data_IF_563237029402
#
_entry.id   IF_563237029402
#
_cell.length_a   1.000
_cell.length_b   1.000
_cell.length_c   1.000
_cell.angle_alpha   90.00
_cell.angle_beta   90.00
_cell.angle_gamma   90.00
#
_symmetry.space_group_name_H-M   'P 1'
#
loop_
_entity.id
_entity.type
_entity.pdbx_description
1 polymer ?
#
# COMPACT_ATOMS: atom_id res chain seq x y z
N UNK A 1 -5.43 0.70 -16.05
CA UNK A 1 -5.75 -0.19 -14.85
C UNK A 1 -5.01 0.55 -13.62
N UNK A 2 -6.23 0.75 -12.76
CA UNK A 2 -5.10 1.45 -11.62
C UNK A 2 -5.22 0.27 -10.52
N UNK A 3 -3.82 -0.27 -10.11
CA UNK A 3 -3.91 -1.20 -9.13
C UNK A 3 -4.09 -0.92 -7.52
N UNK A 4 -4.77 -0.62 -6.70
CA UNK A 4 -4.66 -0.87 -6.00
C UNK A 4 -4.21 -2.19 -4.91
N UNK A 5 -3.51 -1.40 -4.09
CA UNK A 5 -2.49 -2.57 -3.12
C UNK A 5 -2.79 -2.30 -1.70
N UNK A 6 -2.89 -3.29 -0.51
CA UNK A 6 -2.87 -3.35 0.71
C UNK A 6 -1.64 -2.80 1.50
N UNK A 7 -1.96 -2.02 2.05
CA UNK A 7 -0.25 -1.41 2.95
C UNK A 7 -0.28 -0.87 4.35
N UNK A 8 0.22 -1.59 5.54
CA UNK A 8 0.19 -1.55 6.43
C UNK A 8 1.09 -0.19 7.14
N UNK A 9 -0.15 0.72 8.35
CA UNK A 9 1.46 1.63 8.45
C UNK A 9 2.17 0.68 9.64
N UNK A 10 3.05 1.32 9.63
CA UNK A 10 4.27 0.87 10.88
C UNK A 10 3.90 1.07 12.23
N UNK A 11 3.61 2.49 12.24
CA UNK A 11 3.28 2.94 13.36
C UNK A 11 2.21 2.47 14.04
N UNK A 12 1.02 2.27 13.44
CA UNK A 12 -0.02 1.83 14.32
C UNK A 12 -0.90 0.82 13.82
N UNK A 13 -0.43 0.13 13.10
CA UNK A 13 -0.37 -1.11 12.48
C UNK A 13 -1.82 -0.97 12.14
N UNK A 14 -2.38 -0.37 11.26
CA UNK A 14 -3.74 -0.51 10.68
C UNK A 14 -3.45 -0.49 9.25
N UNK A 15 -4.06 -1.20 8.21
CA UNK A 15 -4.37 -1.44 7.22
C UNK A 15 -4.89 -0.52 6.29
N UNK A 16 -4.51 -0.01 5.16
CA UNK A 16 -5.21 1.12 4.38
C UNK A 16 -5.10 0.51 2.97
N UNK A 17 -5.41 0.60 1.97
CA UNK A 17 -5.69 0.31 0.30
C UNK A 17 -5.27 1.95 -0.05
N UNK A 18 -3.73 1.87 -0.64
CA UNK A 18 -3.21 2.62 -1.38
C UNK A 18 -3.17 2.31 -3.07
N UNK A 19 -3.09 3.40 -3.56
CA UNK A 19 -2.91 3.14 -5.57
C UNK A 19 -1.41 3.39 -5.47
N UNK A 20 -0.96 2.22 -6.16
CA UNK A 20 0.29 1.73 -6.82
C UNK A 20 0.52 2.39 -8.18
N UNK A 21 1.11 3.78 -8.04
CA UNK A 21 1.30 4.58 -9.34
C UNK A 21 2.55 3.69 -10.29
N UNK A 22 2.49 3.68 -11.76
CA UNK A 22 3.56 2.88 -12.47
C UNK A 22 4.69 3.62 -12.06
N UNK A 23 4.94 4.26 -11.57
CA UNK A 23 6.85 4.46 -11.12
C UNK A 23 7.32 3.99 -9.64
N UNK A 24 5.75 2.97 -8.85
CA UNK A 24 6.08 2.40 -7.36
C UNK A 24 5.37 2.75 -6.73
N UNK A 25 5.16 4.44 -6.70
CA UNK A 25 4.86 5.50 -5.76
C UNK A 25 3.98 4.85 -5.40
N UNK A 26 3.23 4.85 -3.90
CA UNK A 26 1.77 4.35 -2.87
C UNK A 26 1.20 5.91 -3.20
N UNK A 27 0.33 5.96 -3.29
CA UNK A 27 -0.91 7.31 -2.99
C UNK A 27 -2.01 6.45 -2.23
N UNK A 28 -1.65 6.98 -0.97
CA UNK A 28 -2.77 6.94 -0.01
C UNK A 28 -3.98 7.70 -0.43
N UNK A 29 -5.46 7.61 -0.51
CA UNK A 29 -6.58 8.13 -0.53
C UNK A 29 -7.34 8.84 0.36
N UNK A 30 -5.93 9.79 1.29
CA UNK A 30 -6.55 10.62 2.32
C UNK A 30 -5.59 11.96 1.59
N UNK A 31 -6.01 12.70 2.40
CA UNK A 31 -6.40 14.51 2.10
C UNK A 31 -4.52 14.85 1.92
N UNK A 32 -3.84 14.23 2.83
CA UNK A 32 -2.20 14.89 3.09
C UNK A 32 -1.41 13.61 2.29
N UNK A 33 -2.28 12.13 2.25
CA UNK A 33 -1.07 11.51 2.15
C UNK A 33 -0.71 10.69 2.90
N UNK A 34 -1.16 10.80 4.29
CA UNK A 34 -0.78 10.94 5.76
C UNK A 34 -1.43 9.79 5.63
N UNK A 35 -1.35 8.97 6.86
CA UNK A 35 -2.22 7.90 8.00
C UNK A 35 -2.68 8.88 9.47
N UNK A 36 -3.77 8.68 9.64
CA UNK A 36 -4.22 9.37 11.07
C UNK A 36 -3.55 9.78 12.33
N UNK A 37 -2.62 8.34 12.51
CA UNK A 37 -1.52 8.64 12.74
C UNK A 37 -0.27 10.01 12.50
N UNK A 38 -0.57 10.30 11.63
CA UNK A 38 0.46 11.42 11.07
C UNK A 38 2.15 10.49 10.33
N UNK A 39 1.99 8.81 10.52
CA UNK A 39 3.04 8.31 9.30
C UNK A 39 2.90 8.46 8.32
N UNK A 40 4.34 8.87 7.65
CA UNK A 40 4.56 8.42 6.04
C UNK A 40 5.02 7.48 5.71
N UNK A 41 5.29 6.31 6.38
CA UNK A 41 5.92 4.94 6.12
C UNK A 41 5.38 3.76 5.96
N UNK A 42 4.56 3.22 5.29
CA UNK A 42 4.34 2.00 4.72
C UNK A 42 4.41 0.78 4.49
N UNK A 43 4.29 -0.65 4.88
CA UNK A 43 4.83 -1.44 4.33
C UNK A 43 3.66 -1.73 3.41
N UNK A 44 4.09 -2.71 2.35
CA UNK A 44 3.10 -3.87 1.46
C UNK A 44 2.88 -4.62 1.83
N UNK A 45 1.31 -4.65 2.36
CA UNK A 45 1.04 -6.29 2.83
C UNK A 45 1.55 -7.13 1.25
N UNK A 46 2.13 -7.42 1.09
CA UNK A 46 2.63 -8.51 -0.25
C UNK A 46 1.72 -9.57 0.01
N UNK A 47 -0.09 -9.45 -0.87
CA UNK A 47 -0.60 -10.39 -1.27
C UNK A 47 0.24 -11.39 -2.25
N UNK A 48 0.87 -12.68 -2.41
CA UNK A 48 1.41 -13.17 -2.58
C UNK A 48 1.08 -13.10 -4.12
N UNK A 49 2.09 -12.39 -4.81
CA UNK A 49 1.31 -12.46 -6.61
C UNK A 49 0.63 -13.58 -7.02
N UNK A 50 -0.27 -13.81 -7.22
CA UNK A 50 -1.08 -14.51 -7.78
C UNK A 50 -0.98 -14.55 -8.90
N UNK A 51 0.80 -15.27 -9.09
CA UNK A 51 1.15 -15.35 -10.66
C UNK A 51 2.48 -16.03 -10.67
N UNK A 52 2.80 -17.00 -9.28
CA UNK A 52 3.95 -17.64 -9.94
C UNK A 52 3.37 -19.14 -9.30
N UNK A 53 2.50 -19.43 -10.12
CA UNK A 53 2.76 -20.96 -10.53
C UNK A 53 4.26 -21.58 -10.63
N UNK A 54 4.91 -22.09 -10.00
CA UNK A 54 6.25 -22.91 -10.59
C UNK A 54 5.99 -24.17 -11.50
N UNK A 55 6.18 -24.10 -12.65
CA UNK A 55 5.77 -24.91 -13.92
C UNK A 55 6.84 -26.36 -13.31
#
# INVERSE_FOLDING_TARGET
>A
MQQQRIVCCSACGRAYTARLRDDGTFILPTTDGRCRCGADRFSEFESPTAGETPS
#
